data_IF_256133308179
#
_entry.id   IF_256133308179
#
_cell.length_a   1.000
_cell.length_b   1.000
_cell.length_c   1.000
_cell.angle_alpha   90.00
_cell.angle_beta   90.00
_cell.angle_gamma   90.00
#
_symmetry.space_group_name_H-M   'P 1'
#
loop_
_entity.id
_entity.type
_entity.pdbx_description
1 polymer ?
#
# COMPACT_ATOMS: atom_id res chain seq x y z
N UNK A 1 14.92 -11.08 -20.10
CA UNK A 1 14.44 -9.77 -20.60
C UNK A 1 13.44 -8.72 -19.84
N UNK A 2 13.73 -7.82 -19.87
CA UNK A 2 12.85 -6.57 -19.27
C UNK A 2 11.36 -7.02 -18.89
N UNK A 3 11.06 -7.06 -17.71
CA UNK A 3 9.73 -7.59 -17.53
C UNK A 3 8.74 -5.96 -18.35
N UNK A 4 9.55 -4.97 -18.94
CA UNK A 4 8.19 -4.17 -19.05
C UNK A 4 7.63 -4.43 -20.15
N UNK A 5 6.38 -3.40 -19.90
CA UNK A 5 5.27 -2.73 -20.59
C UNK A 5 5.74 -2.27 -21.95
N UNK A 6 4.83 -2.27 -23.24
CA UNK A 6 5.53 -1.44 -24.17
C UNK A 6 3.98 -0.62 -24.15
N UNK A 7 3.53 0.29 -23.85
CA UNK A 7 2.33 0.98 -23.94
C UNK A 7 2.16 1.36 -25.72
N UNK A 8 1.48 0.90 -26.64
CA UNK A 8 1.81 1.57 -27.66
C UNK A 8 1.22 2.55 -28.11
N UNK A 9 2.33 3.48 -28.91
CA UNK A 9 2.14 4.48 -29.61
C UNK A 9 2.34 5.79 -27.80
N UNK A 10 2.54 5.37 -27.03
CA UNK A 10 3.44 6.01 -25.64
C UNK A 10 3.82 7.44 -25.72
N UNK A 11 3.66 9.01 -25.61
CA UNK A 11 4.32 9.43 -25.38
C UNK A 11 3.81 10.42 -24.23
N UNK A 12 4.53 10.78 -23.32
CA UNK A 12 4.73 11.76 -22.19
C UNK A 12 3.59 12.85 -22.48
N UNK A 13 2.25 13.71 -21.21
CA UNK A 13 1.74 14.37 -22.29
C UNK A 13 1.73 15.72 -21.71
N UNK A 14 2.45 15.35 -20.55
CA UNK A 14 3.51 16.55 -19.85
C UNK A 14 5.36 16.45 -19.87
N UNK A 15 5.90 17.27 -20.04
CA UNK A 15 7.23 17.47 -20.37
C UNK A 15 7.72 17.54 -18.54
N UNK A 16 8.96 17.20 -17.96
CA UNK A 16 9.36 17.64 -16.90
C UNK A 16 9.19 18.07 -16.33
N UNK A 17 9.53 19.47 -16.72
CA UNK A 17 9.35 20.56 -15.62
C UNK A 17 7.64 20.83 -15.15
N UNK A 18 6.67 19.95 -15.85
CA UNK A 18 5.62 20.10 -15.97
C UNK A 18 4.98 18.41 -14.98
N UNK A 19 6.12 17.63 -15.09
CA UNK A 19 5.53 16.63 -14.37
C UNK A 19 6.32 16.93 -12.66
N UNK A 20 6.70 16.97 -12.68
CA UNK A 20 7.83 17.66 -11.18
C UNK A 20 6.59 18.61 -11.02
N UNK A 21 6.19 19.73 -11.27
CA UNK A 21 4.90 20.87 -10.87
C UNK A 21 3.79 19.74 -10.63
N UNK A 22 3.47 18.95 -11.66
CA UNK A 22 2.41 18.02 -11.22
C UNK A 22 2.70 16.94 -9.88
N UNK A 23 3.61 16.48 -9.97
CA UNK A 23 4.38 15.75 -8.70
C UNK A 23 3.99 16.44 -7.36
N UNK A 24 4.57 17.64 -7.05
CA UNK A 24 4.10 18.72 -6.13
C UNK A 24 2.80 19.13 -5.88
N UNK A 25 2.15 18.93 -6.59
CA UNK A 25 0.81 19.73 -6.76
C UNK A 25 0.08 18.54 -6.42
N UNK A 26 0.07 17.26 -6.66
CA UNK A 26 -1.12 16.08 -6.06
C UNK A 26 -0.60 15.64 -4.79
N UNK A 27 1.07 15.29 -4.65
CA UNK A 27 1.26 15.41 -3.39
C UNK A 27 0.68 15.96 -2.48
N UNK A 28 1.18 17.63 -2.14
CA UNK A 28 0.68 18.35 -1.39
C UNK A 28 -1.04 18.94 -0.90
N UNK A 29 -1.62 18.22 -2.21
CA UNK A 29 -3.22 18.31 -1.96
C UNK A 29 -3.96 17.03 -1.24
N UNK A 30 -3.24 15.63 -1.86
CA UNK A 30 -3.92 14.63 -1.69
C UNK A 30 -3.36 14.40 0.04
N UNK A 31 -2.48 14.96 0.77
CA UNK A 31 -1.87 14.88 2.04
C UNK A 31 -3.21 15.32 2.67
N UNK A 32 -3.30 16.38 2.54
CA UNK A 32 -4.47 16.86 3.25
C UNK A 32 -5.31 16.45 2.98
N UNK A 33 -6.13 16.53 2.19
CA UNK A 33 -7.18 15.76 1.81
C UNK A 33 -7.48 14.28 2.81
N UNK A 34 -6.60 13.61 2.68
CA UNK A 34 -6.70 12.28 3.38
C UNK A 34 -6.35 12.59 4.85
N UNK A 35 -5.63 13.65 5.36
CA UNK A 35 -5.53 13.60 6.53
C UNK A 35 -7.16 14.67 6.70
N UNK A 36 -7.63 15.56 6.85
CA UNK A 36 -8.74 15.78 6.71
C UNK A 36 -9.64 15.02 6.56
N UNK A 37 -9.73 14.19 5.90
CA UNK A 37 -10.92 12.57 5.67
C UNK A 37 -11.00 12.01 7.02
N UNK A 38 -9.82 11.58 6.86
CA UNK A 38 -9.37 10.31 8.49
C UNK A 38 -8.91 10.83 9.66
N UNK A 39 -8.70 12.00 9.93
CA UNK A 39 -8.47 12.96 10.58
C UNK A 39 -7.39 13.00 11.32
N UNK A 40 -6.20 13.17 10.57
CA UNK A 40 -4.92 12.11 10.93
C UNK A 40 -4.06 13.70 11.09
N UNK A 41 -3.43 13.87 12.56
CA UNK A 41 -2.20 14.46 12.29
C UNK A 41 -0.61 13.94 11.73
N UNK A 42 -0.26 14.98 10.99
CA UNK A 42 1.10 14.17 10.62
C UNK A 42 2.51 14.21 11.50
N UNK A 43 2.75 12.98 11.84
CA UNK A 43 4.43 12.67 12.66
C UNK A 43 5.62 12.60 11.72
N UNK A 44 7.16 12.66 12.56
CA UNK A 44 7.88 12.36 12.28
C UNK A 44 8.14 10.82 12.13
N UNK A 45 8.53 9.93 11.48
CA UNK A 45 8.86 8.51 11.20
C UNK A 45 10.40 7.99 11.08
N UNK A 46 10.51 7.41 11.40
CA UNK A 46 12.37 6.77 11.32
C UNK A 46 12.60 6.45 9.95
N UNK A 47 13.40 6.22 9.29
CA UNK A 47 13.59 5.62 7.79
C UNK A 47 13.78 4.25 8.33
N UNK A 48 14.63 3.39 9.61
CA UNK A 48 15.64 2.79 9.96
C UNK A 48 15.08 2.14 11.61
N UNK A 49 14.96 1.11 11.64
CA UNK A 49 14.85 0.40 12.72
C UNK A 49 16.02 -0.09 13.61
N UNK A 50 16.07 -0.54 14.91
CA UNK A 50 16.73 -1.55 15.19
C UNK A 50 16.21 -2.83 14.73
N UNK A 51 17.23 -3.85 14.63
CA UNK A 51 16.60 -5.18 14.02
C UNK A 51 16.51 -6.02 15.43
N UNK A 52 15.20 -6.92 15.41
CA UNK A 52 15.14 -7.67 16.22
C UNK A 52 13.74 -7.67 17.49
N UNK A 53 13.58 -6.05 16.71
CA UNK A 53 12.36 -5.72 17.64
C UNK A 53 11.19 -6.46 17.29
N UNK A 54 10.90 -7.04 16.14
CA UNK A 54 9.74 -7.15 15.67
C UNK A 54 8.69 -5.83 15.16
N UNK A 55 9.55 -4.59 14.78
CA UNK A 55 8.88 -3.15 14.71
C UNK A 55 8.76 -3.48 12.74
N UNK A 56 9.99 -3.48 12.00
CA UNK A 56 10.19 -3.80 10.59
C UNK A 56 9.51 -4.66 10.04
N UNK A 57 8.22 -4.90 8.74
CA UNK A 57 8.01 -5.71 8.27
C UNK A 57 8.99 -7.05 7.25
N UNK A 58 8.98 -7.99 6.81
CA UNK A 58 9.23 -9.04 6.74
C UNK A 58 8.68 -8.97 5.02
N UNK A 59 7.76 -8.53 5.12
CA UNK A 59 6.54 -8.52 3.76
C UNK A 59 6.34 -10.02 3.74
N UNK A 60 6.73 -10.85 2.65
CA UNK A 60 6.42 -12.56 2.62
C UNK A 60 7.05 -12.89 3.11
N UNK A 61 8.36 -12.36 4.13
CA UNK A 61 9.53 -13.33 4.64
C UNK A 61 10.42 -14.17 4.00
N UNK A 62 10.47 -13.22 2.75
CA UNK A 62 11.38 -13.88 2.27
C UNK A 62 12.87 -12.45 1.91
N UNK A 63 12.05 -11.12 1.96
CA UNK A 63 12.68 -10.30 1.47
C UNK A 63 13.85 -9.85 2.84
N UNK A 64 14.73 -9.15 2.03
CA UNK A 64 16.09 -9.32 2.61
C UNK A 64 15.96 -7.32 3.01
N UNK A 65 15.70 -7.30 4.20
CA UNK A 65 15.99 -5.91 4.62
C UNK A 65 17.41 -5.02 4.57
N UNK A 66 17.49 -4.01 4.09
CA UNK A 66 18.90 -3.63 3.92
C UNK A 66 19.16 -3.09 5.27
N UNK A 67 20.23 -3.79 5.52
CA UNK A 67 20.85 -3.24 7.29
C UNK A 67 22.11 -2.87 7.45
N UNK A 68 22.44 -2.07 8.32
CA UNK A 68 23.80 -1.57 8.69
C UNK A 68 24.39 -1.53 10.17
N UNK A 69 25.85 -1.95 10.22
CA UNK A 69 26.05 -1.80 12.09
C UNK A 69 25.86 0.06 12.29
N UNK A 70 25.50 -0.08 13.70
CA UNK A 70 25.57 1.04 13.99
C UNK A 70 27.08 1.23 15.34
N UNK A 71 28.24 2.40 14.94
CA UNK A 71 29.54 2.20 15.65
C UNK A 71 29.21 2.21 17.27
N UNK A 72 28.89 3.24 17.19
CA UNK A 72 28.39 3.97 18.50
C UNK A 72 27.47 2.93 19.66
N UNK A 73 26.88 2.28 19.06
CA UNK A 73 26.05 1.21 19.92
C UNK A 73 26.33 -0.27 19.55
N UNK A 74 28.01 0.00 19.84
CA UNK A 74 28.95 -1.82 19.43
C UNK A 74 28.54 -2.52 18.40
N UNK A 75 28.05 -1.61 17.04
CA UNK A 75 27.87 -2.86 16.03
C UNK A 75 26.55 -2.98 15.83
N UNK A 76 25.72 -2.81 17.01
CA UNK A 76 24.35 -3.51 16.83
C UNK A 76 23.93 -2.94 15.44
N UNK A 77 22.92 -3.55 14.87
CA UNK A 77 22.67 -3.79 13.76
C UNK A 77 21.01 -2.60 13.56
N UNK A 78 21.04 -1.61 12.63
CA UNK A 78 19.38 -1.63 12.54
C UNK A 78 19.43 -1.41 10.87
N UNK A 79 18.14 -1.73 10.60
CA UNK A 79 17.61 -2.39 9.08
C UNK A 79 16.73 -0.78 8.67
N UNK A 80 17.20 -0.82 7.67
CA UNK A 80 15.37 0.13 6.51
C UNK A 80 14.62 -0.02 6.87
N UNK A 81 13.74 0.40 6.78
CA UNK A 81 12.29 -0.08 7.05
C UNK A 81 11.66 -0.85 5.30
N UNK A 82 10.87 -1.26 5.95
CA UNK A 82 9.76 -2.36 4.72
C UNK A 82 8.44 -1.72 4.72
N UNK A 83 8.05 -1.22 6.06
CA UNK A 83 6.60 -1.05 6.07
C UNK A 83 6.41 -0.17 7.43
N UNK A 84 5.71 0.45 8.38
CA UNK A 84 5.79 1.40 8.89
C UNK A 84 4.53 1.07 9.89
N UNK A 85 3.84 -0.37 9.25
CA UNK A 85 2.43 -0.50 9.93
C UNK A 85 2.62 -0.79 11.60
N UNK A 86 3.39 -1.75 11.95
CA UNK A 86 3.69 -2.29 13.35
C UNK A 86 3.94 -0.87 14.17
N UNK A 87 5.36 0.19 13.62
CA UNK A 87 5.85 1.18 14.36
C UNK A 87 4.54 1.99 14.85
N UNK A 88 3.46 2.48 13.39
CA UNK A 88 2.89 3.82 13.91
C UNK A 88 1.81 3.26 14.58
N UNK A 89 1.22 1.83 14.82
CA UNK A 89 0.36 1.21 16.25
C UNK A 89 0.60 1.55 17.74
N UNK A 90 2.20 1.46 17.57
CA UNK A 90 3.09 2.04 18.90
C UNK A 90 3.55 3.37 18.86
N UNK A 91 3.17 4.15 18.32
CA UNK A 91 2.86 5.41 18.23
C UNK A 91 1.63 6.11 18.31
N UNK A 92 0.82 5.34 17.62
CA UNK A 92 -0.78 5.72 18.43
C UNK A 92 -0.72 5.56 19.94
N UNK A 93 -0.18 4.65 20.26
CA UNK A 93 -0.31 4.44 22.14
C UNK A 93 1.02 5.18 22.86
N UNK A 94 1.89 6.14 21.98
CA UNK A 94 3.01 6.44 23.13
C UNK A 94 2.25 8.36 22.82
N UNK A 95 1.28 8.23 21.91
CA UNK A 95 0.90 9.88 21.87
C UNK A 95 -0.72 10.11 22.36
N UNK A 96 -1.19 8.69 23.05
CA UNK A 96 -2.53 8.64 23.73
C UNK A 96 -3.75 8.90 22.82
N UNK A 97 -3.08 8.83 21.09
CA UNK A 97 -4.63 9.48 20.19
C UNK A 97 -5.71 8.45 20.48
N UNK A 98 -6.62 9.18 20.32
CA UNK A 98 -7.93 9.24 21.16
C UNK A 98 -8.88 8.17 20.11
N UNK A 99 -9.57 7.34 20.06
CA UNK A 99 -10.46 6.85 19.33
C UNK A 99 -11.46 7.79 17.77
N UNK A 100 -10.91 7.72 16.66
CA UNK A 100 -11.97 8.66 15.59
C UNK A 100 -10.95 9.79 15.04
N UNK A 101 -9.53 9.45 15.34
CA UNK A 101 -8.31 10.56 15.22
C UNK A 101 -7.01 8.90 14.93
N UNK A 102 -5.89 9.93 13.81
CA UNK A 102 -4.84 8.93 13.84
C UNK A 102 -3.47 9.97 13.50
N UNK A 103 -2.97 9.15 13.01
CA UNK A 103 -1.58 9.77 12.61
C UNK A 103 -1.32 9.25 11.23
N UNK A 104 -0.09 10.39 10.11
CA UNK A 104 0.40 9.90 9.10
C UNK A 104 1.56 10.12 9.12
N UNK A 105 2.41 9.63 7.82
CA UNK A 105 3.76 9.91 7.96
C UNK A 105 4.16 9.71 6.38
N UNK A 106 5.08 10.54 5.97
CA UNK A 106 6.10 9.85 4.55
C UNK A 106 6.89 8.80 4.93
N UNK A 107 6.37 7.77 4.76
CA UNK A 107 7.69 6.26 4.89
C UNK A 107 8.43 6.59 3.71
N UNK A 108 9.89 6.25 3.61
CA UNK A 108 10.26 6.02 3.01
C UNK A 108 10.90 4.61 2.61
N UNK A 109 10.94 3.40 1.78
CA UNK A 109 11.76 2.30 2.10
C UNK A 109 12.47 1.99 0.94
N UNK A 110 13.41 0.74 1.47
CA UNK A 110 14.50 0.01 0.20
C UNK A 110 14.34 -1.09 0.54
N UNK A 111 13.48 -1.66 -1.09
CA UNK A 111 13.16 -3.20 -1.27
C UNK A 111 14.44 -3.53 -2.35
N UNK A 112 15.52 -3.96 -2.01
CA UNK A 112 16.24 -4.74 -2.27
C UNK A 112 16.60 -5.64 -3.33
N UNK A 113 15.50 -6.58 -2.99
CA UNK A 113 15.00 -7.89 -3.82
C UNK A 113 13.69 -7.32 -4.80
N UNK A 114 12.94 -5.88 -4.79
CA UNK A 114 12.02 -5.99 -5.83
C UNK A 114 12.22 -6.27 -7.37
N UNK A 115 11.09 -6.81 -7.65
CA UNK A 115 11.66 -7.05 -9.29
C UNK A 115 10.90 -6.08 -10.09
N UNK A 116 12.09 -5.03 -10.91
CA UNK A 116 12.01 -3.99 -11.37
C UNK A 116 11.04 -3.89 -12.55
N UNK A 117 10.05 -3.16 -12.79
CA UNK A 117 9.24 -2.87 -13.65
C UNK A 117 8.62 -1.66 -13.89
N UNK A 118 7.51 -1.43 -14.98
CA UNK A 118 7.01 -0.44 -15.03
C UNK A 118 6.33 0.20 -13.49
N UNK A 119 6.10 -0.68 -12.72
CA UNK A 119 5.17 -0.32 -11.39
C UNK A 119 6.26 -0.43 -10.21
N UNK A 120 7.16 -1.03 -10.36
CA UNK A 120 8.07 -1.84 -8.77
C UNK A 120 9.32 -1.06 -8.98
N UNK A 121 10.03 -0.45 -8.08
CA UNK A 121 11.34 0.52 -8.11
C UNK A 121 11.71 -0.22 -6.64
N UNK A 122 13.35 -0.16 -6.44
CA UNK A 122 13.90 -0.74 -5.29
C UNK A 122 13.43 0.67 -4.35
N UNK A 123 13.03 1.77 -4.52
CA UNK A 123 12.59 3.20 -3.46
C UNK A 123 11.18 2.58 -3.77
N UNK A 124 10.58 3.17 -2.52
CA UNK A 124 9.14 2.93 -1.97
C UNK A 124 8.98 3.90 -1.47
N UNK A 125 7.85 5.02 -1.97
CA UNK A 125 6.85 6.12 -0.52
C UNK A 125 5.65 6.25 -0.66
N UNK A 126 5.05 6.12 0.08
CA UNK A 126 3.85 6.19 0.91
C UNK A 126 3.75 7.17 1.43
N UNK A 127 2.18 7.60 1.47
CA UNK A 127 1.74 8.10 3.00
C UNK A 127 1.31 6.97 3.71
N UNK A 128 1.68 6.91 4.74
CA UNK A 128 1.25 5.76 5.66
C UNK A 128 0.65 6.29 6.75
N UNK A 129 -0.54 5.79 6.98
CA UNK A 129 -1.75 6.15 7.78
C UNK A 129 -2.34 4.92 8.85
N UNK A 130 -2.47 5.49 10.10
CA UNK A 130 -2.99 4.75 11.41
C UNK A 130 -4.24 5.71 11.63
N UNK A 131 -5.06 4.88 12.40
CA UNK A 131 -6.17 5.56 13.02
C UNK A 131 -6.58 4.33 14.34
N UNK A 132 -7.39 5.30 15.48
CA UNK A 132 -7.09 4.50 16.39
C UNK A 132 -9.21 4.53 16.37
N UNK A 133 -9.61 3.16 16.52
CA UNK A 133 -11.06 2.82 16.48
C UNK A 133 -11.22 1.85 17.64
N UNK A 134 -12.82 1.75 17.56
CA UNK A 134 -13.15 1.27 18.71
C UNK A 134 -13.23 -0.13 18.25
N UNK A 135 -14.02 -1.37 19.69
CA UNK A 135 -14.00 -2.20 19.31
C UNK A 135 -15.40 -3.10 18.04
N UNK A 136 -16.35 -2.01 18.31
CA UNK A 136 -17.59 -2.06 17.48
C UNK A 136 -17.61 -1.89 15.70
N UNK A 137 -15.89 -0.80 15.94
CA UNK A 137 -15.50 -0.71 14.47
C UNK A 137 -14.82 -1.91 13.71
N UNK A 138 -14.72 -2.76 14.45
CA UNK A 138 -13.83 -4.07 13.99
C UNK A 138 -15.15 -4.50 12.77
N UNK A 139 -15.88 -4.02 11.60
CA UNK A 139 -16.36 -4.02 10.54
C UNK A 139 -15.93 -3.69 9.57
N UNK A 140 -16.54 -5.09 8.21
CA UNK A 140 -16.45 -4.66 7.08
C UNK A 140 -17.26 -3.06 6.40
N UNK A 141 -18.08 -3.13 6.82
CA UNK A 141 -19.43 -1.74 6.37
C UNK A 141 -17.97 -0.85 7.64
N UNK A 142 -17.45 -1.01 8.48
CA UNK A 142 -16.43 0.84 8.63
C UNK A 142 -15.50 0.82 8.04
N UNK A 143 -14.88 -0.42 7.67
CA UNK A 143 -13.61 -0.69 6.37
C UNK A 143 -13.89 0.46 4.69
N UNK A 144 -14.99 -0.16 4.74
CA UNK A 144 -15.53 0.35 3.80
C UNK A 144 -15.52 1.59 3.65
N UNK A 145 -16.30 2.44 4.50
CA UNK A 145 -16.60 3.57 4.39
C UNK A 145 -15.15 4.49 4.56
N UNK A 146 -14.19 4.44 5.75
CA UNK A 146 -12.94 4.38 5.39
C UNK A 146 -12.60 3.94 3.61
N UNK A 147 -12.59 3.30 3.27
CA UNK A 147 -12.19 3.05 1.24
C UNK A 147 -12.94 4.14 0.69
N UNK A 148 -13.95 4.31 1.33
CA UNK A 148 -14.94 5.42 0.23
C UNK A 148 -14.40 6.87 0.53
N UNK A 149 -13.95 7.34 1.56
CA UNK A 149 -13.69 8.70 2.43
C UNK A 149 -12.03 8.55 1.87
N UNK A 150 -11.22 7.85 1.38
CA UNK A 150 -9.41 7.05 0.54
C UNK A 150 -10.65 7.89 -0.61
N UNK A 151 -11.04 7.15 -1.42
CA UNK A 151 -11.50 7.53 -2.65
C UNK A 151 -11.88 8.97 -3.12
N UNK A 152 -13.03 9.43 -2.35
CA UNK A 152 -13.14 10.79 -2.19
C UNK A 152 -11.88 11.45 -2.54
N UNK A 153 -10.74 11.52 -1.78
CA UNK A 153 -9.70 12.42 -1.92
C UNK A 153 -8.80 12.20 -2.85
N UNK A 154 -9.17 10.79 -3.91
CA UNK A 154 -8.50 10.64 -4.95
C UNK A 154 -9.71 11.05 -5.63
N UNK A 155 -10.48 10.84 -6.24
CA UNK A 155 -11.30 12.11 -7.53
C UNK A 155 -10.98 13.43 -7.07
N UNK A 156 -10.90 14.09 -5.64
CA UNK A 156 -10.94 15.52 -5.80
C UNK A 156 -9.15 15.80 -6.21
N UNK A 157 -7.98 14.99 -5.90
CA UNK A 157 -7.42 15.57 -6.39
C UNK A 157 -6.95 14.53 -7.91
N UNK A 158 -7.50 13.82 -8.17
CA UNK A 158 -7.26 13.91 -10.42
C UNK A 158 -8.49 14.87 -10.94
N UNK A 159 -9.48 15.63 -10.31
CA UNK A 159 -10.13 17.04 -10.43
C UNK A 159 -9.10 17.69 -10.57
N UNK A 160 -8.52 18.13 -9.55
CA UNK A 160 -7.51 19.08 -9.08
C UNK A 160 -6.20 19.26 -10.65
N UNK A 161 -5.70 17.65 -10.97
CA UNK A 161 -5.24 17.81 -11.67
C UNK A 161 -5.32 18.27 -13.39
N UNK A 162 -6.44 17.47 -13.58
CA UNK A 162 -6.98 17.95 -15.01
C UNK A 162 -7.23 19.47 -14.73
N UNK A 163 -7.59 20.23 -13.60
CA UNK A 163 -8.06 21.52 -13.86
C UNK A 163 -6.66 22.24 -14.02
N UNK A 164 -5.81 21.21 -13.49
CA UNK A 164 -4.14 22.32 -13.63
C UNK A 164 -3.43 21.92 -15.24
N UNK A 165 -4.35 20.92 -15.59
CA UNK A 165 -3.49 20.02 -16.86
C UNK A 165 -4.46 19.28 -17.58
N UNK A 166 -5.33 20.30 -18.45
CA UNK A 166 -6.77 20.06 -19.20
C UNK A 166 -6.06 18.99 -20.68
N UNK A 167 -4.72 18.59 -20.65
CA UNK A 167 -4.79 17.38 -21.73
C UNK A 167 -4.75 15.91 -20.86
N UNK A 168 -4.54 16.24 -19.41
CA UNK A 168 -5.31 14.97 -18.61
C UNK A 168 -6.72 15.30 -18.70
N UNK A 169 -7.17 13.92 -19.26
CA UNK A 169 -8.94 13.71 -19.14
C UNK A 169 -9.09 12.62 -17.50
N UNK A 170 -10.08 12.81 -17.07
CA UNK A 170 -10.55 12.19 -16.03
C UNK A 170 -10.28 10.95 -16.42
N UNK A 171 -9.90 9.54 -15.65
CA UNK A 171 -10.25 8.20 -15.77
C UNK A 171 -11.21 7.46 -14.72
N UNK A 172 -11.13 8.19 -13.47
CA UNK A 172 -11.36 7.34 -12.20
C UNK A 172 -13.12 7.63 -12.25
N UNK A 173 -13.85 6.11 -12.05
CA UNK A 173 -15.13 6.24 -11.81
C UNK A 173 -15.79 6.89 -10.42
N UNK A 174 -16.85 7.29 -10.54
CA UNK A 174 -17.62 8.10 -9.47
C UNK A 174 -17.74 7.63 -8.23
N UNK A 175 -17.73 5.93 -8.33
CA UNK A 175 -17.81 4.89 -7.03
C UNK A 175 -16.75 3.66 -7.46
N UNK A 176 -15.89 3.66 -6.38
CA UNK A 176 -15.64 2.22 -6.21
C UNK A 176 -16.15 1.02 -5.98
N UNK A 177 -15.78 0.12 -6.56
CA UNK A 177 -16.30 -1.26 -6.35
C UNK A 177 -16.46 -2.05 -4.98
N UNK A 178 -16.51 -2.54 -4.11
CA UNK A 178 -16.31 -3.84 -3.61
C UNK A 178 -16.73 -5.15 -3.89
N UNK A 179 -15.58 -6.38 -3.54
CA UNK A 179 -15.82 -7.40 -4.06
C UNK A 179 -14.93 -8.29 -2.89
N UNK A 180 -14.98 -8.96 -2.56
CA UNK A 180 -14.00 -9.93 -1.38
C UNK A 180 -13.60 -11.20 -2.60
N UNK A 181 -11.96 -11.47 -1.97
CA UNK A 181 -10.82 -12.09 -3.02
C UNK A 181 -11.70 -13.66 -3.19
N UNK A 182 -12.69 -14.07 -2.23
CA UNK A 182 -13.49 -15.41 -2.67
C UNK A 182 -14.38 -15.15 -3.95
N UNK A 183 -15.40 -14.38 -3.55
CA UNK A 183 -16.68 -13.92 -5.28
C UNK A 183 -15.54 -13.83 -6.59
N UNK A 184 -14.91 -13.40 -6.10
CA UNK A 184 -13.21 -12.61 -7.33
C UNK A 184 -13.21 -14.18 -7.89
N UNK A 185 -12.53 -15.60 -6.76
CA UNK A 185 -12.75 -16.19 -7.39
C UNK A 185 -13.36 -17.17 -7.91
N UNK A 186 -14.58 -17.14 -7.28
CA UNK A 186 -16.13 -18.45 -7.85
C UNK A 186 -16.23 -17.38 -9.08
N UNK A 187 -16.03 -15.75 -9.26
CA UNK A 187 -16.34 -15.80 -10.56
C UNK A 187 -15.40 -15.41 -11.58
N UNK A 188 -14.18 -15.94 -11.13
CA UNK A 188 -13.21 -16.20 -12.34
C UNK A 188 -12.50 -17.03 -12.08
N UNK A 189 -13.00 -18.64 -11.95
CA UNK A 189 -12.31 -19.80 -11.18
C UNK A 189 -11.21 -20.14 -12.17
N UNK A 190 -10.68 -19.63 -13.40
CA UNK A 190 -9.58 -20.02 -14.40
C UNK A 190 -8.72 -19.10 -14.24
N UNK A 191 -8.73 -18.46 -13.83
CA UNK A 191 -7.75 -17.11 -13.99
C UNK A 191 -7.01 -17.26 -12.85
N UNK A 192 -5.96 -16.75 -12.95
CA UNK A 192 -4.70 -16.07 -11.56
C UNK A 192 -5.21 -14.78 -11.04
N UNK A 193 -4.75 -14.90 -9.82
CA UNK A 193 -5.03 -13.57 -8.82
C UNK A 193 -5.09 -12.38 -9.97
N UNK A 194 -3.62 -12.09 -10.75
CA UNK A 194 -3.42 -10.79 -11.34
C UNK A 194 -4.40 -10.97 -12.33
N UNK A 195 -4.65 -11.91 -13.67
CA UNK A 195 -5.56 -11.98 -14.30
C UNK A 195 -7.19 -10.99 -13.66
N UNK A 196 -7.50 -12.27 -12.38
CA UNK A 196 -8.95 -11.99 -12.01
C UNK A 196 -8.78 -10.18 -11.66
N UNK A 197 -7.47 -9.56 -11.15
CA UNK A 197 -7.72 -8.43 -10.89
C UNK A 197 -7.57 -7.33 -11.97
N UNK A 198 -7.01 -7.82 -12.71
CA UNK A 198 -7.26 -7.21 -14.12
C UNK A 198 -9.16 -7.12 -15.13
N UNK A 199 -9.68 -8.29 -14.85
CA UNK A 199 -10.58 -8.93 -15.49
C UNK A 199 -11.58 -7.78 -14.56
N UNK A 200 -11.36 -7.63 -13.48
CA UNK A 200 -12.26 -6.75 -12.76
C UNK A 200 -12.33 -5.01 -12.59
N UNK A 201 -11.18 -4.92 -12.78
CA UNK A 201 -10.49 -3.13 -12.73
C UNK A 201 -10.59 -3.08 -13.95
N UNK A 202 -10.65 -3.53 -15.04
CA UNK A 202 -11.39 -3.26 -16.07
C UNK A 202 -12.54 -3.11 -16.66
N UNK A 203 -13.41 -4.10 -16.08
CA UNK A 203 -14.64 -3.97 -16.12
C UNK A 203 -15.63 -2.65 -15.09
N UNK A 204 -15.03 -2.36 -13.86
CA UNK A 204 -15.66 -1.07 -13.15
C UNK A 204 -14.48 0.04 -12.76
N UNK A 205 -13.64 -0.44 -12.96
CA UNK A 205 -12.07 1.07 -13.23
C UNK A 205 -12.16 1.70 -11.71
N UNK A 206 -11.94 1.04 -10.89
CA UNK A 206 -11.91 0.94 -9.62
C UNK A 206 -12.68 0.02 -8.53
N UNK A 207 -11.41 -0.66 -7.86
CA UNK A 207 -12.24 -1.95 -7.27
C UNK A 207 -10.94 -2.10 -5.64
N UNK A 208 -12.09 -2.31 -4.70
CA UNK A 208 -11.57 -2.73 -3.50
C UNK A 208 -11.45 -4.08 -3.43
N UNK A 209 -11.04 -5.07 -3.23
CA UNK A 209 -10.61 -6.17 -2.96
C UNK A 209 -10.09 -6.79 -1.60
N UNK A 210 -11.87 -7.52 -0.94
CA UNK A 210 -11.53 -7.45 0.34
C UNK A 210 -11.20 -9.29 0.51
N UNK A 211 -10.16 -9.32 2.08
CA UNK A 211 -9.81 -10.29 2.69
C UNK A 211 -8.79 -10.86 1.60
N UNK A 212 -7.44 -10.11 2.05
CA UNK A 212 -6.69 -10.49 1.38
C UNK A 212 -5.62 -11.10 2.33
N UNK A 213 -4.73 -12.26 2.39
CA UNK A 213 -4.00 -13.01 3.11
C UNK A 213 -4.61 -14.61 3.41
N UNK A 214 -6.18 -14.83 3.50
CA UNK A 214 -6.29 -16.12 4.02
C UNK A 214 -6.86 -16.77 2.32
N UNK A 215 -6.25 -18.03 2.98
CA UNK A 215 -6.66 -19.49 1.79
C UNK A 215 -7.87 -19.55 1.58
N UNK A 216 -7.78 -19.34 -0.12
CA UNK A 216 -9.67 -19.44 -0.73
C UNK A 216 -9.65 -20.80 -0.74
N UNK A 217 -11.18 -21.01 -1.28
CA UNK A 217 -11.39 -22.34 -1.28
C UNK A 217 -11.00 -23.41 -2.35
N UNK A 218 -9.91 -22.49 -3.43
CA UNK A 218 -9.60 -23.81 -4.01
C UNK A 218 -8.00 -24.28 -3.60
N UNK A 219 -7.43 -23.43 -2.42
CA UNK A 219 -6.31 -23.81 -1.56
C UNK A 219 -5.97 -22.71 -1.58
N UNK A 220 -5.36 -21.63 -2.59
CA UNK A 220 -4.22 -20.75 -2.80
C UNK A 220 -5.09 -19.05 -1.94
N UNK A 221 -4.20 -18.11 -1.99
CA UNK A 221 -4.11 -17.23 -1.36
C UNK A 221 -4.55 -16.25 -2.89
N UNK A 222 -5.67 -15.07 -1.97
CA UNK A 222 -5.14 -14.13 -3.27
C UNK A 222 -3.87 -13.81 -3.90
N UNK A 223 -3.63 -13.12 -2.76
CA UNK A 223 -2.28 -12.75 -2.33
C UNK A 223 -1.32 -12.70 -1.06
N UNK A 224 -0.24 -12.77 -0.58
CA UNK A 224 0.26 -12.57 0.53
C UNK A 224 0.12 -11.64 1.07
N UNK A 225 -0.03 -11.24 2.72
CA UNK A 225 0.14 -10.40 3.75
C UNK A 225 0.73 -11.09 4.95
N UNK A 226 1.50 -10.18 5.65
CA UNK A 226 2.29 -10.72 6.66
C UNK A 226 0.81 -10.49 8.01
N UNK A 227 1.12 -11.80 9.01
CA UNK A 227 0.49 -12.17 10.26
C UNK A 227 0.15 -11.58 10.89
N UNK A 228 0.88 -10.17 11.13
CA UNK A 228 1.36 -9.76 12.44
C UNK A 228 0.54 -8.02 12.04
N UNK A 229 -0.24 -7.50 11.26
CA UNK A 229 -0.64 -6.26 11.68
C UNK A 229 -1.81 -5.92 10.63
N UNK A 230 -2.52 -6.51 9.33
CA UNK A 230 -3.42 -7.04 9.04
C UNK A 230 -4.41 -7.98 9.77
N UNK A 231 -5.53 -7.87 9.90
CA UNK A 231 -6.83 -8.75 10.17
C UNK A 231 -7.65 -9.68 9.10
N UNK A 232 -6.63 -10.76 8.74
CA UNK A 232 -7.11 -11.58 7.18
C UNK A 232 -7.55 -12.79 7.60
N UNK A 233 -7.88 -13.06 9.45
CA UNK A 233 -8.09 -14.29 9.57
C UNK A 233 -9.92 -14.37 10.20
N UNK A 234 -10.31 -12.89 10.63
CA UNK A 234 -11.51 -12.70 11.70
C UNK A 234 -12.75 -13.15 10.24
N UNK A 235 -13.58 -13.86 10.47
CA UNK A 235 -14.40 -13.73 10.01
C UNK A 235 -15.53 -12.24 9.90
N UNK A 236 -15.94 -12.00 8.56
CA UNK A 236 -16.61 -10.89 8.24
C UNK A 236 -18.80 -11.21 8.83
N UNK A 237 -19.66 -10.06 8.26
CA UNK A 237 -20.81 -10.52 8.65
C UNK A 237 -21.22 -11.19 7.25
N UNK A 238 -20.74 -11.76 6.46
CA UNK A 238 -20.83 -12.62 5.27
C UNK A 238 -20.41 -14.05 5.57
N UNK A 239 -19.97 -14.67 6.71
CA UNK A 239 -19.20 -15.23 7.14
C UNK A 239 -17.80 -15.40 6.50
N UNK A 240 -17.00 -14.36 5.58
CA UNK A 240 -15.72 -15.12 4.72
C UNK A 240 -15.13 -14.06 5.72
N UNK A 241 -13.42 -14.74 5.57
CA UNK A 241 -12.53 -14.82 6.69
C UNK A 241 -11.80 -12.80 6.13
N UNK A 242 -11.55 -12.46 6.60
CA UNK A 242 -10.63 -10.75 6.48
C UNK A 242 -11.80 -9.55 6.79
N UNK A 243 -10.84 -8.13 7.50
CA UNK A 243 -10.95 -6.80 7.51
C UNK A 243 -10.16 -6.32 6.71
N UNK A 244 -9.79 -6.46 6.14
CA UNK A 244 -8.15 -6.34 5.31
C UNK A 244 -8.63 -5.79 3.26
N UNK A 245 -7.45 -5.45 3.00
CA UNK A 245 -8.17 -5.52 1.25
C UNK A 245 -7.37 -4.26 0.72
N UNK A 246 -7.28 -4.49 -0.47
CA UNK A 246 -6.73 -3.58 -1.79
C UNK A 246 -7.48 -2.84 -2.77
N UNK A 247 -6.89 -1.34 -2.49
CA UNK A 247 -7.24 -0.36 -3.36
C UNK A 247 -6.73 -0.65 -5.19
N UNK A 248 -7.93 -1.28 -5.95
CA UNK A 248 -6.77 -1.37 -7.16
C UNK A 248 -7.53 -0.67 -8.29
N UNK A 249 -7.07 0.17 -9.04
CA UNK A 249 -7.07 1.11 -10.21
C UNK A 249 -7.46 0.48 -11.37
N UNK A 250 -8.13 0.52 -12.63
CA UNK A 250 -7.32 0.45 -14.23
C UNK A 250 -6.89 1.21 -14.73
N UNK A 251 -5.95 0.79 -14.80
CA UNK A 251 -5.20 2.39 -15.63
C UNK A 251 -4.57 2.05 -16.99
N UNK A 252 -5.11 2.94 -17.62
CA UNK A 252 -5.70 2.89 -19.02
C UNK A 252 -4.23 3.04 -19.91
N UNK A 253 -2.98 3.59 -19.51
CA UNK A 253 -1.63 3.70 -19.76
C UNK A 253 -0.96 2.54 -19.92
N UNK A 254 -1.56 1.42 -18.89
CA UNK A 254 -0.47 -0.12 -18.93
C UNK A 254 -1.94 -0.97 -19.48
N UNK A 255 -3.10 -0.73 -19.44
CA UNK A 255 -4.04 -1.60 -20.09
C UNK A 255 -4.00 -2.75 -18.50
N UNK A 256 -4.02 -2.48 -17.41
CA UNK A 256 -3.91 -3.14 -16.45
C UNK A 256 -4.54 -2.70 -14.74
N UNK A 257 -4.63 -3.58 -14.03
CA UNK A 257 -5.35 -3.05 -12.64
C UNK A 257 -3.79 -2.58 -11.94
N UNK A 258 -3.85 -1.58 -11.44
CA UNK A 258 -2.58 -1.23 -10.56
C UNK A 258 -3.24 -0.79 -9.01
N UNK A 259 -2.44 -1.49 -8.28
CA UNK A 259 -2.44 -1.59 -6.35
C UNK A 259 -2.24 0.29 -6.04
N UNK A 260 -3.05 0.72 -5.58
CA UNK A 260 -2.60 2.11 -4.91
C UNK A 260 -2.14 2.13 -3.55
N UNK A 261 -3.76 1.13 -3.05
CA UNK A 261 -3.35 1.42 -1.23
C UNK A 261 -3.76 -0.39 -0.83
N UNK A 262 -2.59 -0.52 0.13
CA UNK A 262 -3.07 -1.65 0.77
C UNK A 262 -3.24 -1.25 2.17
N UNK A 263 -4.50 -1.90 2.78
CA UNK A 263 -5.08 -1.74 4.25
C UNK A 263 -5.49 -2.53 4.92
N UNK A 264 -6.07 -2.26 6.31
CA UNK A 264 -6.99 -3.00 6.71
C UNK A 264 -7.01 -2.79 8.36
N UNK A 265 -8.21 -3.01 9.36
CA UNK A 265 -8.29 -3.26 10.44
C UNK A 265 -7.23 -3.77 11.12
N UNK A 266 -6.05 -3.68 11.79
CA UNK A 266 -5.59 -4.49 12.17
C UNK A 266 -5.79 -5.78 13.47
N UNK A 267 -4.29 -6.49 13.44
CA UNK A 267 -5.01 -7.79 14.10
C UNK A 267 -5.31 -7.25 15.62
N UNK A 268 -6.42 -7.44 16.36
CA UNK A 268 -6.06 -8.07 18.23
C UNK A 268 -4.87 -9.17 18.54
N UNK A 269 -5.12 -9.33 20.03
CA UNK A 269 -4.50 -10.62 20.55
C UNK A 269 -4.79 -11.63 19.92
N UNK A 270 -6.19 -11.34 19.97
CA UNK A 270 -6.64 -12.71 19.57
C UNK A 270 -6.44 -13.74 17.81
N UNK A 271 -6.57 -12.56 16.65
CA UNK A 271 -6.48 -12.90 15.36
C UNK A 271 -4.91 -12.21 15.25
N UNK A 272 -3.88 -11.97 16.06
CA UNK A 272 -2.34 -12.16 15.99
C UNK A 272 -2.40 -13.64 16.38
N UNK A 273 -2.21 -14.16 17.32
CA UNK A 273 -2.36 -15.63 17.80
C UNK A 273 -2.90 -16.48 16.76
N UNK A 274 -3.86 -16.41 16.14
CA UNK A 274 -4.42 -17.15 15.08
C UNK A 274 -3.53 -16.97 14.34
N UNK A 275 -2.92 -15.77 13.64
CA UNK A 275 -2.75 -15.58 12.24
C UNK A 275 -0.84 -16.05 12.15
N UNK A 276 -0.36 -16.04 13.66
CA UNK A 276 0.70 -16.80 13.66
C UNK A 276 1.03 -17.92 13.51
N UNK A 277 -0.02 -18.92 14.46
CA UNK A 277 -0.19 -20.47 14.05
C UNK A 277 -0.30 -20.71 12.65
N UNK A 278 -1.61 -19.99 11.83
CA UNK A 278 -1.82 -20.28 10.58
C UNK A 278 -0.47 -20.13 9.92
N UNK A 279 0.97 -19.32 9.92
CA UNK A 279 2.00 -19.07 8.92
C UNK A 279 2.96 -19.57 10.25
N UNK A 280 2.71 -20.63 11.43
CA UNK A 280 3.72 -21.06 11.60
C UNK A 280 5.00 -20.54 12.38
N UNK A 281 4.84 -18.95 12.58
CA UNK A 281 5.74 -18.03 12.95
C UNK A 281 5.06 -17.70 14.90
N UNK A 282 4.79 -18.46 15.59
CA UNK A 282 4.81 -18.27 16.65
C UNK A 282 5.87 -17.62 17.67
N UNK A 283 7.04 -17.95 17.36
CA UNK A 283 8.19 -17.57 18.18
C UNK A 283 8.07 -15.62 18.39
N UNK A 284 7.38 -15.25 17.33
CA UNK A 284 7.03 -13.79 17.29
C UNK A 284 6.63 -13.49 18.43
N UNK A 285 5.68 -14.19 18.84
CA UNK A 285 5.19 -13.48 20.38
C UNK A 285 6.13 -12.89 21.25
N UNK A 286 7.00 -13.60 21.08
CA UNK A 286 8.18 -13.41 22.59
C UNK A 286 8.92 -12.21 21.62
N UNK A 287 8.84 -11.02 20.92
CA UNK A 287 9.03 -10.06 20.17
C UNK A 287 8.53 -8.66 20.78
N UNK A 288 9.22 -7.67 20.77
CA UNK A 288 8.76 -6.70 21.63
C UNK A 288 7.50 -6.25 20.87
N UNK A 289 7.14 -5.69 19.98
CA UNK A 289 5.91 -5.27 19.47
C UNK A 289 4.70 -6.03 19.64
N UNK A 290 4.92 -7.71 19.44
CA UNK A 290 3.52 -8.86 19.77
C UNK A 290 3.43 -8.94 21.23
N UNK A 291 4.67 -8.74 22.23
CA UNK A 291 4.44 -8.23 23.60
C UNK A 291 3.59 -7.44 24.31
N UNK A 292 3.98 -6.27 23.35
CA UNK A 292 3.18 -4.86 23.53
C UNK A 292 1.34 -5.15 23.34
N UNK A 293 1.12 -5.55 22.34
CA UNK A 293 -0.08 -6.03 21.99
C UNK A 293 -0.62 -7.20 22.66
N UNK A 294 -0.26 -8.26 22.57
CA UNK A 294 -0.40 -9.36 23.30
C UNK A 294 -1.28 -9.03 24.91
N UNK A 295 -0.20 -8.06 25.25
CA UNK A 295 -0.47 -7.26 27.07
C UNK A 295 -1.89 -6.20 26.51
N UNK A 296 -2.44 -6.10 25.62
CA UNK A 296 -3.49 -5.09 25.47
C UNK A 296 -2.73 -3.73 25.28
N UNK A 297 -1.81 -3.68 25.17
CA UNK A 297 -1.12 -2.15 25.76
C UNK A 297 -1.38 -1.41 24.99
N UNK A 298 -1.56 -1.79 23.48
CA UNK A 298 -2.05 -0.79 21.52
C UNK A 298 -3.04 -0.60 22.04
N UNK A 299 -3.77 0.59 21.14
CA UNK A 299 -4.96 0.63 21.05
C UNK A 299 -5.01 -0.18 19.81
N UNK A 300 -6.36 -0.68 19.70
CA UNK A 300 -7.39 -0.84 18.17
C UNK A 300 -6.99 -0.17 17.06
N UNK A 301 -6.65 -0.44 16.06
CA UNK A 301 -6.62 0.90 14.66
C UNK A 301 -7.19 0.19 13.79
N UNK A 302 -7.16 0.72 12.67
CA UNK A 302 -7.43 0.71 10.92
C UNK A 302 -5.87 1.46 10.81
N UNK A 303 -5.19 0.52 9.45
CA UNK A 303 -4.50 1.91 8.44
C UNK A 303 -4.02 1.09 7.33
N UNK A 304 -3.22 1.67 6.77
CA UNK A 304 -2.57 1.64 5.34
C UNK A 304 -1.44 2.24 5.05
N UNK A 305 -1.17 1.97 3.52
CA UNK A 305 -0.09 3.03 2.86
C UNK A 305 -0.53 3.35 1.62
N UNK A 306 0.04 4.25 1.31
CA UNK A 306 -0.55 5.10 -0.23
C UNK A 306 0.32 4.65 -1.16
N UNK A 307 0.64 4.45 -2.04
CA UNK A 307 2.00 4.77 -2.69
C UNK A 307 2.21 5.79 -3.82
N UNK A 308 2.93 7.34 -2.89
CA UNK A 308 3.03 8.50 -3.28
C UNK A 308 3.11 8.47 -4.26
N UNK A 309 4.36 7.76 -5.40
CA UNK A 309 4.89 8.29 -6.63
C UNK A 309 3.84 7.39 -7.47
N UNK A 310 3.11 6.30 -7.06
CA UNK A 310 2.55 5.50 -7.71
C UNK A 310 1.30 6.46 -8.32
N UNK A 311 0.43 7.02 -7.08
CA UNK A 311 -0.69 7.97 -7.02
C UNK A 311 -0.32 9.06 -7.84
N UNK A 312 1.20 9.48 -8.26
CA UNK A 312 1.70 10.64 -9.39
C UNK A 312 1.95 10.21 -10.40
N UNK A 313 1.88 8.95 -10.34
CA UNK A 313 2.39 8.25 -11.93
C UNK A 313 1.16 8.10 -12.38
N UNK A 314 -0.31 7.72 -12.03
CA UNK A 314 -1.38 7.52 -12.19
C UNK A 314 -2.27 8.68 -12.70
N UNK A 315 -2.11 9.76 -11.78
CA UNK A 315 -2.67 10.78 -12.17
C UNK A 315 -1.87 11.89 -13.28
N UNK A 316 -0.94 11.59 -13.75
CA UNK A 316 0.02 12.14 -14.71
C UNK A 316 0.33 11.29 -15.82
N UNK A 317 -0.47 10.07 -15.99
CA UNK A 317 -0.77 9.72 -16.76
C UNK A 317 0.84 9.20 -17.36
N UNK A 318 1.57 8.46 -16.78
CA UNK A 318 3.19 8.02 -16.97
C UNK A 318 3.37 6.30 -17.05
N UNK A 319 3.85 6.61 -18.01
CA UNK A 319 3.98 4.91 -17.94
C UNK A 319 5.05 3.77 -17.26
N UNK A 320 5.91 4.57 -16.99
CA UNK A 320 6.98 3.98 -16.24
C UNK A 320 7.29 4.56 -14.54
N UNK A 321 7.38 4.35 -13.46
CA UNK A 321 7.38 4.85 -12.47
C UNK A 321 9.07 5.74 -12.09
N UNK A 322 9.77 5.59 -12.72
CA UNK A 322 11.18 6.16 -12.67
C UNK A 322 10.54 7.55 -13.59
N UNK A 323 9.80 7.66 -14.19
CA UNK A 323 9.45 9.18 -15.10
C UNK A 323 8.73 10.03 -13.59
N UNK A 324 8.49 9.40 -12.64
CA UNK A 324 7.86 10.04 -11.32
C UNK A 324 8.82 10.30 -9.98
N UNK A 325 9.86 9.12 -9.99
CA UNK A 325 10.77 9.15 -8.93
C UNK A 325 12.25 8.69 -9.42
N UNK A 326 13.35 9.35 -8.60
CA UNK A 326 14.61 9.21 -9.25
C UNK A 326 14.58 7.61 -8.58
N UNK A 327 15.25 6.43 -9.08
CA UNK A 327 15.91 5.48 -8.65
C UNK A 327 17.22 5.13 -9.16
N UNK A 328 17.42 3.78 -9.24
CA UNK A 328 18.61 2.62 -9.74
C UNK A 328 17.54 1.69 -10.77
N UNK A 329 18.19 1.52 -12.18
CA UNK A 329 17.61 0.80 -13.10
C UNK A 329 18.22 0.75 -13.80
N UNK A 330 18.14 -0.88 -14.28
CA UNK A 330 19.23 -1.78 -15.33
C UNK A 330 19.43 -0.92 -16.40
N UNK A 331 20.52 -1.06 -16.56
CA UNK A 331 21.01 -0.32 -18.25
C UNK A 331 20.25 -0.84 -19.43
N UNK A 332 19.88 -1.94 -19.29
CA UNK A 332 19.02 -2.21 -20.62
C UNK A 332 18.06 -1.96 -20.65
N UNK A 333 17.51 -1.48 -19.48
CA UNK A 333 15.81 -1.13 -18.75
C UNK A 333 16.43 0.33 -19.63
N UNK A 334 17.17 0.71 -18.54
CA UNK A 334 16.82 2.63 -19.17
C UNK A 334 17.23 2.83 -20.87
N UNK A 335 18.03 2.06 -21.37
CA UNK A 335 18.33 1.59 -23.08
C UNK A 335 16.58 1.89 -23.64
N UNK A 336 16.10 1.02 -23.28
CA UNK A 336 14.53 0.65 -23.89
C UNK A 336 13.60 1.71 -22.86
N UNK A 337 13.58 2.19 -21.94
CA UNK A 337 12.36 3.03 -21.49
C UNK A 337 13.01 4.37 -22.58
N UNK A 338 14.60 4.24 -22.97
CA UNK A 338 14.49 6.16 -23.74
C UNK A 338 13.65 5.96 -25.05
N UNK A 339 14.00 4.71 -25.99
CA UNK A 339 13.48 3.87 -27.16
C UNK A 339 11.80 4.08 -26.90
N UNK A 340 11.69 3.55 -25.90
CA UNK A 340 10.19 3.56 -26.09
C UNK A 340 9.66 5.30 -25.47
N UNK A 341 10.08 5.92 -25.48
CA UNK A 341 9.80 7.84 -25.14
C UNK A 341 9.60 7.43 -23.63
N UNK A 342 9.83 6.87 -22.57
CA UNK A 342 10.00 6.81 -20.96
C UNK A 342 10.84 7.87 -20.52
N UNK A 343 10.97 8.98 -20.71
CA UNK A 343 12.04 9.75 -20.08
C UNK A 343 12.13 9.16 -18.20
N UNK A 344 13.09 8.52 -17.76
CA UNK A 344 13.20 8.58 -16.45
C UNK A 344 14.28 9.35 -16.23
N UNK A 345 13.73 9.57 -15.02
CA UNK A 345 14.19 10.89 -13.69
C UNK A 345 15.78 9.86 -13.29
N UNK A 346 16.80 10.71 -13.20
CA UNK A 346 18.01 9.84 -12.82
C UNK A 346 18.57 10.86 -12.30
#
# INVERSE_FOLDING_TARGET
>A
MSNLLHPENYRPVLNRKQTEQGIKLIKDFFQQNLATELRLSRVTAPLFVMQGLGINDDLNGIERAVSFPIKDLGDARAEVVHSLAKWKRLTLAEYDIQPGFGIYTDMNAIRADEELDNLHSLYVDQWDWEAVITKEQRTTEFLENIVQRIYAALLRTEYLTCERYAELGPFLPNQIHFIHSQDLLDMYPELNSKQRENAICKKYGAVFIEGIGATLSNGEKHDGRAPDYDDWSTPNESGKTGLNGDILIWYPVLERAVELSSMGIRVDAEALIKQLKIEGKEERTELFFHKKLLREELPLSIGGGIGQSRLCMILLHKAHIGEIQASIWPEEMRKECQRLGMPLIE
#
